data_IF_910352616869
#
_entry.id   IF_910352616869
#
_cell.length_a   1.000
_cell.length_b   1.000
_cell.length_c   1.000
_cell.angle_alpha   90.00
_cell.angle_beta   90.00
_cell.angle_gamma   90.00
#
_symmetry.space_group_name_H-M   'P 1'
#
loop_
_entity.id
_entity.type
_entity.pdbx_description
1 polymer ?
#
# COMPACT_ATOMS: atom_id res chain seq x y z
N UNK A 1 53.90 3.14 -19.84
CA UNK A 1 55.11 4.13 -18.70
C UNK A 1 54.82 5.28 -18.76
N UNK A 2 54.56 6.26 -17.63
CA UNK A 2 54.96 7.26 -17.51
C UNK A 2 55.72 8.09 -17.81
N UNK A 3 55.89 9.30 -18.56
CA UNK A 3 57.45 9.76 -19.43
C UNK A 3 57.38 11.03 -18.72
N UNK A 4 58.88 10.99 -17.60
CA UNK A 4 59.01 11.97 -16.91
C UNK A 4 60.18 12.82 -17.80
N UNK A 5 59.37 14.08 -17.75
CA UNK A 5 60.39 15.07 -18.49
C UNK A 5 61.02 15.88 -17.69
N UNK A 6 62.18 15.80 -16.29
CA UNK A 6 62.60 16.01 -15.80
C UNK A 6 63.72 15.08 -14.68
N UNK A 7 65.25 15.20 -14.63
CA UNK A 7 65.33 14.34 -13.42
C UNK A 7 65.24 14.72 -11.76
N UNK A 8 64.88 13.36 -11.56
CA UNK A 8 63.89 13.70 -9.78
C UNK A 8 63.63 12.41 -9.28
N UNK A 9 63.55 12.15 -8.04
CA UNK A 9 63.16 11.48 -7.31
C UNK A 9 61.39 11.24 -7.54
N UNK A 10 60.44 10.16 -8.17
CA UNK A 10 59.09 10.20 -8.31
C UNK A 10 58.65 8.97 -8.05
N UNK A 11 57.64 9.56 -6.57
CA UNK A 11 56.85 8.50 -5.91
C UNK A 11 55.66 7.77 -6.94
N UNK A 12 55.79 6.51 -7.66
CA UNK A 12 54.54 6.05 -8.22
C UNK A 12 54.10 5.05 -7.28
N UNK A 13 52.92 5.62 -6.80
CA UNK A 13 52.00 4.63 -6.13
C UNK A 13 51.08 3.40 -6.96
N UNK A 14 52.38 2.04 -7.23
CA UNK A 14 52.00 1.03 -7.87
C UNK A 14 50.68 0.22 -7.10
N UNK A 15 49.71 0.28 -6.95
CA UNK A 15 48.52 -0.60 -6.33
C UNK A 15 49.11 -2.23 -7.34
N UNK A 16 49.54 -3.30 -6.39
CA UNK A 16 50.48 -4.39 -6.62
C UNK A 16 49.26 -5.39 -5.64
N UNK A 17 48.46 -5.14 -4.82
CA UNK A 17 47.62 -6.08 -4.08
C UNK A 17 46.70 -6.70 -4.84
N UNK A 18 46.06 -8.30 -4.84
CA UNK A 18 44.55 -8.14 -4.23
C UNK A 18 43.61 -6.95 -3.87
N UNK A 19 43.11 -6.69 -4.76
CA UNK A 19 41.75 -5.79 -4.19
C UNK A 19 40.61 -6.62 -3.31
N UNK A 20 40.90 -6.61 -2.50
CA UNK A 20 39.28 -7.09 -1.52
C UNK A 20 38.50 -7.13 -2.25
N UNK A 21 37.52 -7.67 -2.63
CA UNK A 21 36.17 -7.62 -3.36
C UNK A 21 35.12 -7.84 -2.35
N UNK A 22 34.73 -6.33 -2.35
CA UNK A 22 33.80 -5.44 -0.99
C UNK A 22 32.21 -6.40 -1.66
N UNK A 23 31.50 -7.02 -0.80
CA UNK A 23 30.60 -8.11 -0.64
C UNK A 23 29.27 -6.83 -0.94
N UNK A 24 28.43 -7.27 -1.71
CA UNK A 24 26.86 -6.55 -1.89
C UNK A 24 26.28 -6.70 -0.88
N UNK A 25 24.93 -5.86 -0.84
CA UNK A 25 24.14 -5.88 -0.18
C UNK A 25 22.99 -7.36 -0.58
N UNK A 26 22.80 -7.93 0.29
CA UNK A 26 21.94 -9.12 0.14
C UNK A 26 20.18 -9.30 0.46
N UNK A 27 19.86 -8.08 1.26
CA UNK A 27 18.74 -7.62 1.95
C UNK A 27 17.78 -6.92 1.37
N UNK A 28 17.91 -6.56 -0.02
CA UNK A 28 17.20 -5.42 -0.69
C UNK A 28 15.65 -5.97 -1.66
N UNK A 29 14.69 -6.18 -0.69
CA UNK A 29 13.20 -6.19 -1.10
C UNK A 29 12.62 -5.47 -2.43
N UNK A 30 12.06 -5.57 -3.23
CA UNK A 30 11.13 -4.84 -4.22
C UNK A 30 9.97 -5.64 -3.88
N UNK A 31 8.63 -4.61 -4.14
CA UNK A 31 7.86 -4.68 -3.39
C UNK A 31 6.65 -4.29 -4.35
N UNK A 32 6.07 -4.79 -5.60
CA UNK A 32 4.73 -4.40 -6.79
C UNK A 32 3.67 -5.08 -6.37
N UNK A 33 2.55 -3.73 -6.49
CA UNK A 33 1.24 -3.98 -5.96
C UNK A 33 0.53 -2.87 -5.85
N UNK A 34 -0.67 -2.43 -5.37
CA UNK A 34 -1.58 -1.72 -4.76
C UNK A 34 -1.09 -0.65 -3.47
N UNK A 35 -1.77 0.29 -3.32
CA UNK A 35 -1.80 1.51 -2.52
C UNK A 35 -3.04 2.52 -2.50
N UNK A 36 -2.74 3.06 -1.29
CA UNK A 36 -4.00 4.40 -1.26
C UNK A 36 -3.90 5.07 -2.12
N UNK A 37 -2.56 5.65 -2.46
CA UNK A 37 -2.30 7.36 -3.13
C UNK A 37 -0.66 6.55 -3.86
N UNK A 38 0.04 7.03 -4.26
CA UNK A 38 1.25 7.19 -5.42
C UNK A 38 1.64 8.37 -5.43
N UNK A 39 2.01 9.51 -4.42
CA UNK A 39 2.46 10.53 -4.82
C UNK A 39 3.03 11.28 -4.12
N UNK A 40 3.98 12.09 -3.97
CA UNK A 40 4.96 12.89 -3.35
C UNK A 40 5.11 14.37 -3.31
N UNK A 41 4.60 15.09 -2.21
CA UNK A 41 4.44 16.53 -1.98
C UNK A 41 5.69 16.97 -1.94
N UNK A 42 6.26 17.74 -2.54
CA UNK A 42 7.79 18.69 -2.62
C UNK A 42 7.43 19.83 -2.04
N UNK A 43 8.11 20.61 -1.39
CA UNK A 43 8.37 22.43 -1.49
C UNK A 43 9.45 22.54 -2.60
N UNK A 44 9.44 23.36 -3.65
CA UNK A 44 10.32 23.91 -4.21
C UNK A 44 9.83 25.31 -4.81
N UNK A 45 10.69 26.35 -4.77
CA UNK A 45 10.50 27.61 -4.15
C UNK A 45 9.30 28.28 -3.76
N UNK A 46 8.97 27.58 -2.63
CA UNK A 46 7.87 28.60 -2.01
C UNK A 46 5.98 27.79 -2.70
N UNK A 47 6.47 26.59 -3.81
CA UNK A 47 5.85 26.23 -4.22
C UNK A 47 5.15 24.62 -4.18
N UNK A 48 4.19 24.14 -3.27
CA UNK A 48 4.08 22.95 -3.73
C UNK A 48 3.73 22.31 -4.72
N UNK A 49 4.41 21.60 -4.81
CA UNK A 49 4.72 20.47 -6.27
C UNK A 49 4.61 18.94 -5.85
N UNK A 50 2.82 18.44 -6.38
CA UNK A 50 3.04 17.23 -6.39
C UNK A 50 3.41 16.46 -7.14
N UNK A 51 4.55 15.57 -7.23
CA UNK A 51 4.92 14.34 -7.76
C UNK A 51 4.39 13.21 -7.95
N UNK A 52 3.61 12.49 -9.06
CA UNK A 52 3.00 11.71 -9.49
C UNK A 52 4.30 10.32 -9.47
N UNK A 53 4.09 9.00 -8.47
CA UNK A 53 4.41 8.46 -8.20
C UNK A 53 3.94 6.72 -8.86
N UNK A 54 2.82 6.79 -9.52
CA UNK A 54 2.49 5.65 -10.21
C UNK A 54 3.27 4.74 -11.02
N UNK A 55 3.36 3.34 -11.07
CA UNK A 55 4.45 2.87 -11.70
C UNK A 55 5.72 2.91 -11.34
N UNK A 56 6.27 3.63 -10.79
CA UNK A 56 7.67 4.34 -10.83
C UNK A 56 8.51 3.71 -9.33
N UNK A 57 9.13 2.71 -9.53
CA UNK A 57 9.93 2.08 -8.22
C UNK A 57 10.26 3.71 -7.14
N UNK A 58 10.33 3.22 -5.88
CA UNK A 58 10.65 4.15 -5.00
C UNK A 58 11.24 3.94 -3.91
N UNK A 59 12.50 3.93 -3.45
CA UNK A 59 13.07 3.72 -2.53
C UNK A 59 12.71 4.12 -1.14
N UNK A 60 11.98 3.12 -0.25
CA UNK A 60 11.71 3.55 0.81
C UNK A 60 12.44 2.76 2.40
N UNK A 61 12.57 3.60 3.47
CA UNK A 61 13.69 3.67 4.11
C UNK A 61 12.51 3.09 5.38
N UNK A 62 11.39 3.69 6.03
CA UNK A 62 10.72 3.12 6.79
C UNK A 62 8.95 3.20 6.84
N UNK A 63 8.38 2.46 7.59
CA UNK A 63 7.05 2.81 7.57
C UNK A 63 6.50 4.33 7.18
N UNK A 64 7.27 5.37 8.38
CA UNK A 64 6.26 6.53 7.90
C UNK A 64 6.55 7.03 6.57
N UNK A 65 7.85 7.04 5.67
CA UNK A 65 8.11 7.15 4.60
C UNK A 65 7.33 6.73 3.72
N UNK A 66 7.02 5.03 3.50
CA UNK A 66 6.05 4.29 2.63
C UNK A 66 4.33 5.32 2.67
N UNK A 67 4.11 5.51 4.03
CA UNK A 67 2.89 6.31 4.32
C UNK A 67 2.54 7.51 3.83
N UNK A 68 3.37 8.85 3.63
CA UNK A 68 3.92 9.40 2.81
C UNK A 68 3.35 9.69 1.70
N UNK A 69 4.49 8.82 0.88
CA UNK A 69 4.07 8.37 -0.53
C UNK A 69 3.19 7.40 -1.22
N UNK A 70 2.45 6.31 -0.44
CA UNK A 70 1.66 5.45 -0.94
C UNK A 70 0.70 5.35 0.54
N UNK A 71 0.50 6.39 0.75
CA UNK A 71 -0.95 6.02 2.28
C UNK A 71 -0.76 5.03 2.79
N UNK A 72 -1.79 4.68 3.57
CA UNK A 72 -2.12 3.87 4.69
C UNK A 72 -2.20 2.32 4.31
N UNK A 73 -3.13 1.73 5.06
CA UNK A 73 -3.35 -0.16 4.91
C UNK A 73 -4.70 0.43 4.21
N UNK A 74 -4.87 -0.46 2.88
CA UNK A 74 -5.85 -0.33 2.77
C UNK A 74 -7.12 -1.97 2.81
N UNK A 75 -8.03 -1.95 3.06
CA UNK A 75 -9.06 -3.09 3.37
C UNK A 75 -8.95 -4.35 2.06
N UNK A 76 -8.76 -5.35 1.77
CA UNK A 76 -8.24 -6.05 1.09
C UNK A 76 -7.08 -5.69 -0.16
N UNK A 77 -5.99 -4.86 0.13
CA UNK A 77 -5.41 -4.86 -0.35
C UNK A 77 -3.87 -5.24 0.29
N UNK A 78 -2.94 -5.65 -0.57
CA UNK A 78 -1.79 -6.95 -0.13
C UNK A 78 -0.43 -6.20 0.41
N UNK A 79 -0.16 -4.98 -0.52
CA UNK A 79 1.22 -4.59 -0.67
C UNK A 79 1.59 -4.00 0.87
N UNK A 80 0.48 -2.92 1.08
CA UNK A 80 0.77 -1.83 2.51
C UNK A 80 1.34 -3.04 3.61
N UNK A 81 0.37 -4.12 3.70
CA UNK A 81 0.68 -5.49 5.18
C UNK A 81 2.18 -6.17 4.80
N UNK A 82 2.17 -6.20 3.57
CA UNK A 82 3.47 -7.12 3.17
C UNK A 82 4.92 -5.78 3.36
N UNK A 83 4.68 -4.36 2.81
CA UNK A 83 5.85 -3.68 3.17
C UNK A 83 5.60 -3.39 4.76
N UNK A 84 4.81 -3.50 5.46
CA UNK A 84 4.69 -3.42 6.78
C UNK A 84 5.51 -4.64 8.01
N UNK A 85 4.79 -5.70 7.23
CA UNK A 85 5.45 -6.86 7.54
C UNK A 85 7.01 -7.41 7.15
N UNK A 86 7.43 -6.70 6.07
CA UNK A 86 8.72 -6.32 5.86
C UNK A 86 9.73 -5.82 6.73
N UNK A 87 9.16 -4.72 7.21
CA UNK A 87 9.77 -3.90 8.43
C UNK A 87 9.82 -4.82 9.99
N UNK A 88 8.86 -4.59 10.20
CA UNK A 88 8.39 -5.89 11.07
C UNK A 88 9.39 -7.10 11.39
N UNK A 89 9.68 -7.63 9.83
CA UNK A 89 10.35 -9.16 10.16
C UNK A 89 12.11 -8.40 10.14
N UNK A 90 12.90 -7.50 10.44
CA UNK A 90 13.94 -7.50 9.99
C UNK A 90 14.47 -6.58 8.75
N UNK A 91 13.67 -5.88 7.92
CA UNK A 91 13.79 -5.31 6.54
C UNK A 91 14.09 -3.93 6.78
N UNK A 92 14.99 -3.19 6.47
CA UNK A 92 15.44 -1.85 6.78
C UNK A 92 15.52 -1.10 5.20
N UNK A 93 15.04 -1.07 3.98
CA UNK A 93 15.03 -0.04 3.19
C UNK A 93 14.29 -1.48 2.39
N UNK A 94 13.32 -0.78 1.24
CA UNK A 94 12.92 -1.51 -0.09
C UNK A 94 12.26 -0.63 -1.24
N UNK A 95 12.10 -1.07 -2.23
CA UNK A 95 11.81 -0.56 -3.14
C UNK A 95 10.24 -0.66 -3.34
N UNK A 96 9.50 0.09 -3.70
CA UNK A 96 7.82 -0.14 -3.91
C UNK A 96 7.59 0.37 -5.23
N UNK A 97 6.61 -0.72 -6.01
CA UNK A 97 6.37 -0.03 -7.28
C UNK A 97 4.73 0.14 -7.03
N UNK A 98 4.15 0.93 -7.07
CA UNK A 98 2.07 1.00 -6.81
C UNK A 98 1.85 1.34 -8.46
N UNK A 99 0.81 0.17 -8.49
CA UNK A 99 0.80 -0.36 -10.18
C UNK A 99 -0.85 0.14 -10.21
N UNK A 100 -1.63 0.22 -9.51
CA UNK A 100 -2.76 0.83 -9.14
C UNK A 100 -3.30 1.81 -8.00
N UNK A 101 -4.05 2.57 -7.66
CA UNK A 101 -4.20 3.07 -6.59
C UNK A 101 -6.11 2.89 -6.07
N UNK A 102 -6.01 2.78 -4.96
CA UNK A 102 -7.31 2.80 -4.32
C UNK A 102 -7.64 4.07 -2.99
N UNK A 103 -7.61 5.17 -3.85
CA UNK A 103 -8.10 6.11 -3.13
C UNK A 103 -9.63 6.26 -1.82
N UNK A 104 -9.60 7.07 -1.26
CA UNK A 104 -10.95 7.00 -0.36
C UNK A 104 -12.12 7.26 -1.18
N UNK A 105 -13.00 6.74 -0.92
CA UNK A 105 -14.49 6.74 -1.55
C UNK A 105 -14.94 8.40 -1.16
N UNK A 106 -15.33 9.21 -2.23
CA UNK A 106 -16.41 10.55 -1.88
C UNK A 106 -17.54 10.85 -2.30
N UNK A 107 -18.14 11.65 -2.03
CA UNK A 107 -19.40 12.35 -2.49
C UNK A 107 -19.60 13.79 -2.39
N UNK A 108 -20.11 14.43 -3.52
CA UNK A 108 -20.03 15.88 -3.54
C UNK A 108 -21.49 16.15 -3.20
N UNK A 109 -21.45 16.72 -2.06
CA UNK A 109 -23.25 17.45 -1.57
C UNK A 109 -23.42 18.67 -2.43
N UNK A 110 -24.66 18.63 -2.87
CA UNK A 110 -25.04 19.75 -3.62
C UNK A 110 -25.44 20.93 -2.33
N UNK A 111 -25.71 22.73 -2.87
CA UNK A 111 -26.54 23.26 -2.18
C UNK A 111 -27.85 23.29 -2.71
N UNK A 112 -28.82 24.42 -2.28
CA UNK A 112 -29.78 25.01 -2.87
C UNK A 112 -29.87 25.70 -4.29
N UNK A 113 -29.03 25.70 -4.95
CA UNK A 113 -28.70 26.37 -6.22
C UNK A 113 -28.14 24.85 -7.01
N UNK A 114 -27.71 23.92 -6.49
CA UNK A 114 -27.11 22.70 -7.34
C UNK A 114 -25.61 22.63 -7.71
N UNK A 115 -25.33 24.29 -7.04
CA UNK A 115 -23.71 23.94 -6.78
C UNK A 115 -22.63 23.11 -5.98
N UNK A 116 -21.73 22.52 -6.06
CA UNK A 116 -21.24 21.67 -5.24
C UNK A 116 -20.45 22.27 -3.83
N UNK A 117 -20.88 22.32 -2.91
CA UNK A 117 -20.75 22.55 -1.37
C UNK A 117 -19.49 22.12 -0.34
N UNK A 118 -19.93 20.30 -0.45
CA UNK A 118 -19.11 19.87 0.72
C UNK A 118 -18.76 18.76 -0.13
N UNK A 119 -17.56 18.29 -0.17
CA UNK A 119 -17.11 17.12 -0.50
C UNK A 119 -17.04 16.07 0.91
N UNK A 120 -17.81 15.32 0.99
CA UNK A 120 -17.70 14.35 1.87
C UNK A 120 -16.83 12.77 1.64
N UNK A 121 -15.81 12.65 2.38
CA UNK A 121 -14.53 11.51 2.02
C UNK A 121 -14.89 10.16 3.20
N UNK A 122 -15.13 9.19 2.63
CA UNK A 122 -14.83 8.22 3.88
C UNK A 122 -13.41 8.04 4.20
N UNK A 123 -12.77 7.90 5.95
CA UNK A 123 -12.05 7.57 6.36
C UNK A 123 -11.06 6.94 5.93
N UNK A 124 -11.31 5.89 5.43
CA UNK A 124 -11.02 4.24 5.18
C UNK A 124 -10.85 4.36 3.37
N UNK A 125 -9.76 4.22 2.95
CA UNK A 125 -9.68 4.21 1.59
C UNK A 125 -9.77 2.46 1.32
N UNK A 126 -10.06 2.86 0.02
CA UNK A 126 -10.75 1.33 -1.08
C UNK A 126 -11.84 1.34 -1.03
N UNK A 127 -12.47 -0.08 -1.54
CA UNK A 127 -14.38 -0.60 -1.61
C UNK A 127 -14.46 -0.56 -0.15
N UNK A 128 -14.46 -0.15 0.71
CA UNK A 128 -15.55 -0.50 2.09
C UNK A 128 -16.02 0.70 2.23
N UNK A 129 -15.62 2.31 1.62
CA UNK A 129 -16.11 3.71 1.57
C UNK A 129 -17.22 3.26 0.97
N UNK A 130 -17.45 2.62 -0.65
CA UNK A 130 -18.34 2.36 -1.69
C UNK A 130 -19.42 2.19 -0.97
N UNK A 131 -19.54 0.91 0.26
CA UNK A 131 -20.97 0.26 0.83
C UNK A 131 -21.27 1.63 1.87
N UNK A 132 -20.93 2.95 1.68
CA UNK A 132 -21.23 3.52 2.81
C UNK A 132 -21.94 4.92 1.79
N UNK A 133 -23.28 5.40 2.36
CA UNK A 133 -23.78 6.40 2.08
C UNK A 133 -24.10 7.27 2.89
N UNK A 134 -24.54 8.91 2.74
CA UNK A 134 -24.24 9.72 3.32
C UNK A 134 -25.66 10.67 2.77
N UNK A 135 -26.24 10.66 3.82
CA UNK A 135 -27.82 11.41 3.99
C UNK A 135 -28.01 12.77 5.29
N UNK A 136 -28.31 13.70 4.02
CA UNK A 136 -28.14 15.28 4.84
C UNK A 136 -29.54 15.67 5.44
N UNK A 137 -30.17 16.06 6.78
CA UNK A 137 -31.23 16.23 6.91
C UNK A 137 -31.37 17.49 7.85
N UNK A 138 -32.05 17.70 8.61
CA UNK A 138 -32.56 19.14 9.55
C UNK A 138 -31.49 20.42 9.13
N UNK A 139 -31.47 20.35 8.13
CA UNK A 139 -30.81 21.77 7.97
C UNK A 139 -31.39 23.32 8.17
N UNK A 140 -30.98 23.99 9.18
CA UNK A 140 -31.07 24.97 9.40
C UNK A 140 -30.26 25.94 8.89
N UNK A 141 -31.12 27.32 8.56
CA UNK A 141 -30.34 28.43 8.68
C UNK A 141 -30.71 29.60 9.22
N UNK A 142 -30.03 30.80 9.48
CA UNK A 142 -30.20 31.50 10.18
C UNK A 142 -31.80 32.36 10.15
N UNK A 143 -32.49 32.42 11.04
CA UNK A 143 -33.34 33.27 10.40
C UNK A 143 -33.38 34.32 9.95
N UNK A 144 -34.29 35.16 8.68
CA UNK A 144 -33.88 36.25 8.01
C UNK A 144 -35.21 36.99 9.16
N UNK A 145 -34.83 37.99 9.69
CA UNK A 145 -35.55 38.73 10.77
C UNK A 145 -35.51 40.07 10.02
N UNK A 146 -36.83 39.97 9.21
CA UNK A 146 -37.35 40.86 8.38
C UNK A 146 -37.63 42.50 9.77
N UNK A 147 -36.39 42.92 9.55
CA UNK A 147 -37.03 44.46 9.69
C UNK A 147 -38.16 45.01 9.17
N UNK A 148 -39.54 44.77 9.50
CA UNK A 148 -40.62 45.67 8.76
C UNK A 148 -40.41 46.77 8.99
N UNK A 149 -40.43 47.51 8.16
CA UNK A 149 -39.89 49.28 8.33
C UNK A 149 -41.29 50.08 8.90
N UNK A 150 -40.89 50.61 10.19
CA UNK A 150 -41.52 51.67 10.49
C UNK A 150 -40.94 53.29 9.66
N UNK A 151 -42.05 53.56 9.07
CA UNK A 151 -41.82 55.07 8.81
C UNK A 151 -40.96 55.79 9.68
N UNK A 152 -40.52 56.78 9.56
CA UNK A 152 -40.40 58.19 9.67
C UNK A 152 -38.72 58.62 10.11
N UNK A 153 -38.51 59.15 9.18
CA UNK A 153 -37.36 60.51 8.72
C UNK A 153 -36.22 60.90 9.87
N UNK A 154 -35.07 60.58 9.50
CA UNK A 154 -33.91 61.58 9.39
C UNK A 154 -32.77 60.88 8.73
N UNK A 155 -31.84 61.62 7.93
CA UNK A 155 -30.92 61.45 7.69
C UNK A 155 -29.86 61.16 8.31
N UNK A 156 -29.15 60.64 8.10
CA UNK A 156 -27.25 60.28 8.40
C UNK A 156 -26.60 58.92 7.68
N UNK A 157 -25.56 59.26 7.42
CA UNK A 157 -24.57 58.41 6.87
C UNK A 157 -24.40 56.97 6.92
N UNK A 158 -24.04 56.01 5.73
CA UNK A 158 -24.30 54.86 5.51
C UNK A 158 -23.26 54.09 5.62
N UNK A 159 -22.81 53.72 7.42
CA UNK A 159 -21.99 52.16 7.30
C UNK A 159 -23.00 51.37 7.32
N UNK A 160 -21.75 50.60 6.43
CA UNK A 160 -21.94 49.24 5.58
C UNK A 160 -22.54 48.38 7.01
N UNK A 161 -23.91 47.25 6.87
CA UNK A 161 -24.10 46.55 8.27
C UNK A 161 -22.83 45.46 8.35
N UNK A 162 -21.78 45.79 9.24
CA UNK A 162 -21.25 44.70 9.96
C UNK A 162 -22.58 43.29 9.74
N UNK A 163 -21.66 42.49 9.67
CA UNK A 163 -22.28 40.82 9.73
C UNK A 163 -22.69 40.44 11.40
N UNK A 164 -23.44 40.21 11.48
CA UNK A 164 -24.34 39.62 13.27
C UNK A 164 -22.40 38.80 13.28
N UNK A 165 -22.22 39.13 14.51
CA UNK A 165 -21.17 38.35 15.12
C UNK A 165 -22.15 37.67 16.37
N UNK A 166 -22.97 36.29 15.81
CA UNK A 166 -23.65 35.31 16.18
C UNK A 166 -23.42 34.26 15.81
N UNK A 167 -23.18 33.13 17.06
CA UNK A 167 -23.00 31.68 17.05
C UNK A 167 -24.35 31.54 16.56
N UNK A 168 -24.80 31.68 15.08
CA UNK A 168 -26.40 31.32 15.10
C UNK A 168 -26.60 30.70 13.64
N UNK A 169 -26.69 29.47 13.58
CA UNK A 169 -27.67 28.95 12.42
C UNK A 169 -27.55 27.99 11.26
N UNK A 170 -26.29 28.28 10.85
CA UNK A 170 -26.02 27.67 10.02
C UNK A 170 -25.61 25.95 10.34
N UNK A 171 -26.62 25.20 10.19
CA UNK A 171 -25.85 23.57 10.60
C UNK A 171 -27.10 22.50 10.06
N UNK A 172 -26.53 21.94 9.94
CA UNK A 172 -27.04 20.69 9.37
C UNK A 172 -26.48 19.01 10.26
N UNK A 173 -27.24 17.97 10.25
CA UNK A 173 -27.49 16.37 10.29
C UNK A 173 -26.62 15.71 9.39
N UNK A 174 -25.80 15.00 9.62
CA UNK A 174 -25.37 13.65 8.34
C UNK A 174 -25.77 12.50 9.14
N UNK A 175 -26.50 11.94 8.44
CA UNK A 175 -26.45 10.46 8.79
C UNK A 175 -25.63 9.37 7.89
N UNK A 176 -24.60 8.85 8.70
CA UNK A 176 -23.80 7.85 7.79
C UNK A 176 -24.24 6.44 7.83
N UNK A 177 -24.72 6.03 6.65
CA UNK A 177 -24.89 4.63 6.71
C UNK A 177 -24.68 3.55 5.80
N UNK A 178 -23.78 2.51 6.40
CA UNK A 178 -23.83 1.14 5.44
C UNK A 178 -24.01 0.52 4.43
N UNK A 179 -24.16 -0.27 3.54
CA UNK A 179 -24.97 -1.03 2.79
C UNK A 179 -25.16 -2.81 3.96
N UNK A 180 -26.33 -3.16 4.10
CA UNK A 180 -26.20 -4.12 4.39
C UNK A 180 -26.19 -5.76 3.53
N UNK A 181 -26.18 -6.91 3.70
CA UNK A 181 -25.36 -7.81 3.26
C UNK A 181 -27.23 -8.46 2.76
N UNK A 182 -28.16 -8.03 3.09
CA UNK A 182 -29.45 -7.86 2.38
C UNK A 182 -29.99 -6.95 1.64
N UNK A 183 -29.23 -5.96 0.95
CA UNK A 183 -29.65 -4.90 0.10
C UNK A 183 -29.95 -3.96 1.16
N UNK A 184 -30.08 -3.42 2.16
CA UNK A 184 -30.39 -2.15 2.90
C UNK A 184 -29.34 -1.64 3.22
N UNK A 185 -29.91 -0.31 3.73
CA UNK A 185 -28.85 0.53 4.43
C UNK A 185 -29.03 0.46 6.38
N UNK A 186 -28.08 0.46 6.60
CA UNK A 186 -28.05 0.10 8.41
C UNK A 186 -27.45 1.68 8.95
N UNK A 187 -27.63 1.97 10.03
CA UNK A 187 -27.28 3.38 10.40
C UNK A 187 -25.66 3.01 11.32
N UNK A 188 -24.11 3.67 10.22
CA UNK A 188 -23.25 3.54 11.36
C UNK A 188 -22.89 4.88 12.24
N UNK A 189 -23.36 5.73 11.83
CA UNK A 189 -23.12 7.11 12.56
C UNK A 189 -23.81 8.08 12.40
N UNK A 190 -24.02 9.08 13.14
CA UNK A 190 -25.25 10.13 13.50
C UNK A 190 -24.20 11.54 13.96
N UNK A 191 -23.97 12.02 12.84
CA UNK A 191 -23.28 13.14 13.60
C UNK A 191 -24.72 14.89 13.04
N UNK A 192 -24.77 15.01 14.63
CA UNK A 192 -25.71 16.12 14.48
C UNK A 192 -25.12 17.41 15.03
N UNK A 193 -25.51 18.34 14.25
CA UNK A 193 -25.28 20.18 14.42
C UNK A 193 -24.02 20.49 13.80
N UNK A 194 -23.58 19.85 12.76
CA UNK A 194 -22.52 19.95 11.85
C UNK A 194 -22.61 21.22 11.36
N UNK A 195 -21.39 22.52 12.35
CA UNK A 195 -21.85 24.15 12.19
C UNK A 195 -21.25 23.98 10.54
N UNK A 196 -21.82 25.28 9.86
CA UNK A 196 -20.57 25.46 8.74
C UNK A 196 -19.88 27.14 9.18
N UNK A 197 -18.68 27.47 9.54
CA UNK A 197 -18.22 28.66 10.19
C UNK A 197 -16.84 29.25 9.56
N UNK A 198 -16.71 30.88 9.76
CA UNK A 198 -15.92 31.19 9.45
C UNK A 198 -14.55 31.02 10.74
N UNK A 199 -13.31 30.48 10.00
CA UNK A 199 -12.42 30.46 10.72
C UNK A 199 -10.93 30.41 10.42
N UNK A 200 -10.37 31.48 11.40
CA UNK A 200 -8.88 32.22 10.71
C UNK A 200 -7.78 30.99 11.26
N UNK A 201 -7.14 31.03 9.54
CA UNK A 201 -6.55 29.72 10.03
C UNK A 201 -5.23 30.43 9.35
N UNK A 202 -3.83 31.12 9.97
CA UNK A 202 -2.58 31.62 9.64
C UNK A 202 -3.20 33.04 8.50
N UNK A 203 -3.54 33.89 9.43
CA UNK A 203 -4.16 34.87 9.47
C UNK A 203 -5.27 34.91 8.00
N UNK A 204 -5.37 33.97 7.39
CA UNK A 204 -6.72 34.17 6.47
C UNK A 204 -7.71 33.45 6.63
N UNK A 205 -9.16 33.90 6.08
CA UNK A 205 -10.65 33.71 6.66
C UNK A 205 -10.91 32.60 5.24
N UNK A 206 -11.13 31.34 6.34
CA UNK A 206 -11.63 30.48 5.52
C UNK A 206 -13.19 29.25 5.99
N UNK A 207 -13.91 29.21 5.24
CA UNK A 207 -15.31 28.36 5.69
C UNK A 207 -14.61 27.11 5.60
N UNK A 208 -15.50 26.49 7.24
CA UNK A 208 -15.13 25.41 7.71
C UNK A 208 -16.12 24.69 8.41
N UNK A 209 -16.25 22.81 8.50
CA UNK A 209 -16.57 22.61 9.56
C UNK A 209 -16.80 22.30 10.82
N UNK A 210 -17.40 22.91 11.86
CA UNK A 210 -17.34 22.81 13.11
C UNK A 210 -18.20 21.34 13.24
N UNK A 211 -17.74 20.53 14.22
CA UNK A 211 -18.57 19.22 14.78
C UNK A 211 -19.16 19.97 16.64
N UNK A 212 -20.39 19.43 16.94
CA UNK A 212 -20.51 19.51 18.42
C UNK A 212 -19.37 18.93 19.32
N UNK A 213 -19.53 19.96 20.24
CA UNK A 213 -18.21 19.24 21.42
C UNK A 213 -16.98 18.97 20.57
N UNK A 214 -16.84 19.21 19.22
CA UNK A 214 -15.11 18.61 18.71
C UNK A 214 -15.31 17.42 18.78
N UNK A 215 -16.70 16.33 18.24
CA UNK A 215 -16.54 15.24 18.29
C UNK A 215 -16.55 15.04 16.64
N UNK A 216 -15.30 14.80 15.94
CA UNK A 216 -14.79 14.32 14.98
C UNK A 216 -15.31 13.02 14.35
N UNK A 217 -16.31 12.73 13.22
CA UNK A 217 -17.05 11.68 12.35
C UNK A 217 -15.69 10.88 12.24
N UNK A 218 -16.23 9.31 12.50
CA UNK A 218 -15.53 8.58 12.61
C UNK A 218 -14.97 7.81 11.89
N UNK A 219 -16.42 7.92 11.08
CA UNK A 219 -16.12 7.43 9.53
C UNK A 219 -16.16 8.11 7.97
N UNK A 220 -16.24 9.51 8.35
CA UNK A 220 -16.23 10.21 7.32
C UNK A 220 -15.30 11.64 7.59
N UNK A 221 -14.74 12.23 6.62
CA UNK A 221 -14.21 13.80 6.68
C UNK A 221 -14.96 14.65 5.96
N UNK A 222 -15.25 15.48 6.07
CA UNK A 222 -16.33 16.92 5.13
C UNK A 222 -14.94 17.78 5.10
N UNK A 223 -15.27 18.22 3.69
CA UNK A 223 -14.34 19.67 3.24
C UNK A 223 -15.45 20.41 2.46
N UNK A 224 -15.36 21.83 2.87
CA UNK A 224 -15.73 23.09 2.04
C UNK A 224 -15.37 22.94 1.08
N UNK A 225 -16.35 23.44 -0.08
CA UNK A 225 -15.38 23.79 -1.37
C UNK A 225 -16.19 24.72 -1.69
N UNK A 226 -17.36 25.57 -1.35
CA UNK A 226 -17.28 26.64 -1.55
C UNK A 226 -16.74 27.90 -0.09
N UNK A 227 -16.23 28.63 -0.61
CA UNK A 227 -15.31 29.57 0.70
C UNK A 227 -15.69 31.11 0.48
N UNK A 228 -16.68 31.30 -0.47
CA UNK A 228 -17.19 32.57 -0.11
C UNK A 228 -18.35 33.03 0.33
N UNK A 229 -19.29 31.99 0.91
CA UNK A 229 -20.26 32.45 1.41
C UNK A 229 -20.97 31.47 2.43
N UNK A 230 -21.47 31.56 3.76
CA UNK A 230 -22.01 30.59 4.07
C UNK A 230 -23.17 30.23 3.98
N UNK A 231 -23.75 30.60 3.14
CA UNK A 231 -25.76 30.12 2.84
C UNK A 231 -25.21 29.17 1.90
N UNK A 232 -24.43 29.93 0.54
CA UNK A 232 -23.72 28.74 -0.47
C UNK A 232 -23.16 27.82 0.08
N UNK A 233 -22.40 27.66 1.34
CA UNK A 233 -21.92 26.70 1.33
C UNK A 233 -22.36 25.08 1.76
N UNK A 234 -23.53 25.62 2.46
CA UNK A 234 -24.49 24.59 2.98
C UNK A 234 -25.10 23.71 2.31
N UNK A 235 -25.26 22.42 2.59
CA UNK A 235 -25.61 21.47 1.84
C UNK A 235 -27.04 21.59 1.70
N UNK A 236 -27.77 21.26 0.58
CA UNK A 236 -29.57 21.33 0.69
C UNK A 236 -29.58 19.18 1.31
N UNK A 237 -31.16 19.29 1.45
CA UNK A 237 -31.18 17.83 1.85
C UNK A 237 -31.14 16.68 0.89
N UNK A 238 -30.13 15.78 0.99
CA UNK A 238 -30.17 14.80 -0.25
C UNK A 238 -29.22 13.28 0.37
N UNK A 239 -29.64 12.58 -0.48
CA UNK A 239 -28.68 11.44 0.04
C UNK A 239 -27.41 10.61 -1.13
N UNK A 240 -26.38 10.77 -0.69
CA UNK A 240 -25.19 10.66 -1.87
C UNK A 240 -24.39 9.53 -1.22
N UNK A 241 -24.16 8.30 -2.39
CA UNK A 241 -23.44 7.21 -2.21
C UNK A 241 -21.81 7.72 -2.21
N UNK A 242 -21.20 7.06 -1.71
CA UNK A 242 -19.53 7.56 -1.56
C UNK A 242 -19.18 6.54 -2.94
N UNK A 243 -17.96 7.34 -3.22
CA UNK A 243 -17.67 6.41 -5.18
C UNK A 243 -16.28 6.92 -5.21
N UNK A 244 -15.79 5.99 -5.43
CA UNK A 244 -13.86 5.80 -6.57
C UNK A 244 -14.42 5.71 -7.50
N UNK A 245 -13.50 5.96 -8.94
CA UNK A 245 -13.43 5.83 -10.22
C UNK A 245 -13.85 4.50 -10.64
N UNK A 246 -14.71 4.00 -11.08
CA UNK A 246 -15.18 2.92 -11.21
C UNK A 246 -14.24 2.34 -12.43
N UNK A 247 -13.02 2.68 -13.21
CA UNK A 247 -11.94 2.24 -13.98
C UNK A 247 -11.29 1.14 -12.92
N UNK A 248 -10.75 1.81 -11.54
CA UNK A 248 -9.83 1.44 -10.59
C UNK A 248 -10.56 -0.04 -9.71
N UNK A 249 -11.91 -0.10 -10.06
CA UNK A 249 -12.89 -1.85 -9.50
C UNK A 249 -12.66 -2.50 -11.00
N UNK A 250 -11.87 -2.27 -11.73
CA UNK A 250 -11.73 -3.42 -13.15
C UNK A 250 -10.85 -4.65 -12.66
N UNK A 251 -11.13 -5.93 -13.33
CA UNK A 251 -10.09 -6.44 -12.43
C UNK A 251 -8.35 -6.49 -12.94
N UNK A 252 -7.41 -6.51 -12.29
CA UNK A 252 -6.41 -6.15 -13.01
C UNK A 252 -5.81 -7.19 -13.58
N UNK A 253 -4.96 -6.63 -14.74
CA UNK A 253 -4.66 -7.03 -16.06
C UNK A 253 -2.82 -7.66 -15.81
N UNK A 254 -2.60 -8.43 -16.42
CA UNK A 254 -0.69 -9.14 -16.25
C UNK A 254 -0.09 -8.03 -16.75
N UNK A 255 -0.51 -7.27 -17.99
CA UNK A 255 0.56 -5.74 -18.05
C UNK A 255 0.25 -5.09 -16.80
N UNK A 256 -0.32 -4.47 -16.45
CA UNK A 256 -0.20 -3.99 -14.94
C UNK A 256 1.03 -3.84 -14.31
N UNK A 257 0.92 -5.32 -13.77
CA UNK A 257 2.38 -5.31 -13.02
C UNK A 257 3.58 -5.93 -13.61
N UNK A 258 3.57 -5.87 -15.39
CA UNK A 258 4.79 -6.10 -15.80
C UNK A 258 5.08 -4.95 -15.77
N UNK A 259 5.11 -3.97 -16.55
CA UNK A 259 5.45 -2.56 -16.61
C UNK A 259 6.27 -2.99 -18.03
N UNK A 260 6.89 -1.70 -18.33
CA UNK A 260 8.08 -1.86 -19.34
C UNK A 260 9.21 -1.09 -18.97
N UNK A 261 10.55 -1.82 -19.13
CA UNK A 261 12.36 -1.30 -18.99
C UNK A 261 12.51 -0.01 -18.90
N UNK A 262 11.96 0.30 -20.71
CA UNK A 262 12.09 1.50 -21.28
C UNK A 262 11.76 2.68 -20.34
N UNK A 263 10.35 2.60 -19.74
CA UNK A 263 9.71 3.60 -19.20
C UNK A 263 9.85 3.69 -17.64
N UNK A 264 10.45 2.17 -17.45
CA UNK A 264 10.92 2.31 -16.20
C UNK A 264 9.85 1.96 -15.21
N UNK A 265 8.85 1.37 -15.67
CA UNK A 265 7.67 0.67 -14.53
C UNK A 265 7.55 -0.71 -14.56
N UNK A 266 6.60 -1.17 -13.41
CA UNK A 266 6.18 -2.05 -13.27
C UNK A 266 7.46 -3.20 -12.42
N UNK A 267 7.31 -4.50 -12.79
CA UNK A 267 8.71 -5.59 -12.19
C UNK A 267 9.26 -5.19 -13.34
N UNK A 268 8.92 -5.18 -14.35
CA UNK A 268 10.40 -5.00 -15.50
C UNK A 268 11.11 -3.23 -15.50
N UNK A 269 10.56 -2.36 -15.10
CA UNK A 269 11.09 -1.18 -14.64
C UNK A 269 12.27 -1.51 -13.40
N UNK A 270 11.96 -2.90 -12.70
CA UNK A 270 13.02 -3.06 -11.42
C UNK A 270 14.57 -3.09 -12.13
N UNK A 271 14.72 -3.51 -13.72
CA UNK A 271 15.67 -4.12 -14.19
C UNK A 271 17.16 -3.10 -13.73
N UNK A 272 16.48 -1.74 -13.53
CA UNK A 272 17.55 -0.76 -13.93
C UNK A 272 18.32 -0.56 -12.38
N UNK A 273 17.84 -1.29 -11.19
CA UNK A 273 18.32 -0.91 -10.29
C UNK A 273 18.88 -2.13 -9.65
N UNK A 274 20.16 -2.58 -9.90
CA UNK A 274 21.46 -3.04 -9.41
C UNK A 274 20.90 -3.59 -7.78
N UNK A 275 20.69 -2.96 -6.63
CA UNK A 275 20.62 -3.41 -5.15
C UNK A 275 19.55 -4.19 -4.54
N UNK A 276 18.53 -4.76 -5.68
CA UNK A 276 17.65 -5.45 -5.61
C UNK A 276 17.98 -7.02 -5.27
N UNK A 277 17.50 -7.75 -4.42
CA UNK A 277 17.65 -8.83 -4.61
C UNK A 277 16.49 -10.07 -4.21
N UNK A 278 15.35 -9.46 -3.75
CA UNK A 278 14.18 -10.06 -3.61
C UNK A 278 12.92 -9.24 -4.53
N UNK A 279 12.58 -9.82 -4.95
CA UNK A 279 11.20 -9.71 -5.93
C UNK A 279 9.88 -10.04 -5.44
N UNK A 280 8.82 -9.64 -4.49
CA UNK A 280 7.40 -9.87 -4.45
C UNK A 280 6.47 -9.04 -4.89
N UNK A 281 5.46 -9.80 -5.57
CA UNK A 281 3.72 -8.95 -6.34
C UNK A 281 2.78 -9.41 -5.06
N UNK A 282 2.58 -8.99 -4.28
CA UNK A 282 1.55 -9.64 -2.82
C UNK A 282 0.02 -9.63 -3.66
N UNK A 283 -0.58 -8.26 -4.29
CA UNK A 283 -1.50 -7.63 -5.05
C UNK A 283 -2.06 -8.79 -6.10
N UNK A 284 -1.02 -9.43 -6.68
CA UNK A 284 -1.47 -10.65 -7.68
C UNK A 284 -2.53 -10.83 -6.89
N UNK A 285 -2.76 -11.73 -5.71
CA UNK A 285 -3.68 -12.33 -4.88
C UNK A 285 -5.25 -11.67 -4.71
N UNK A 286 -4.85 -9.82 -4.89
CA UNK A 286 -6.21 -9.83 -5.08
C UNK A 286 -7.19 -9.64 -5.62
N UNK A 287 -8.11 -9.57 -4.87
CA UNK A 287 -9.41 -9.91 -6.36
C UNK A 287 -10.70 -8.74 -6.18
N UNK A 288 -11.09 -7.96 -7.18
CA UNK A 288 -12.11 -6.76 -6.76
C UNK A 288 -13.68 -7.42 -6.64
N UNK A 289 -14.16 -6.69 -5.97
CA UNK A 289 -15.60 -6.87 -5.83
C UNK A 289 -16.40 -7.81 -6.08
N UNK A 290 -16.83 -9.11 -6.49
CA UNK A 290 -17.99 -10.00 -7.22
C UNK A 290 -16.75 -10.46 -7.95
N UNK A 291 -15.56 -10.40 -8.44
CA UNK A 291 -14.58 -10.87 -8.80
C UNK A 291 -13.98 -12.54 -7.80
N UNK A 292 -13.40 -12.91 -8.82
CA UNK A 292 -13.07 -14.75 -8.46
C UNK A 292 -12.00 -13.93 -9.09
N UNK A 293 -10.25 -14.95 -7.89
CA UNK A 293 -8.79 -14.67 -8.50
C UNK A 293 -9.07 -15.43 -9.37
N UNK A 294 -8.15 -15.10 -10.73
CA UNK A 294 -7.56 -15.39 -12.22
C UNK A 294 -6.14 -15.97 -11.71
N UNK A 295 -6.59 -17.55 -11.68
CA UNK A 295 -5.14 -18.11 -12.36
C UNK A 295 -4.51 -17.96 -12.90
N UNK A 296 -5.23 -18.16 -14.12
CA UNK A 296 -4.26 -17.83 -15.23
C UNK A 296 -3.63 -16.46 -15.11
N UNK A 297 -4.34 -15.23 -14.83
CA UNK A 297 -3.42 -14.18 -14.63
C UNK A 297 -2.17 -14.09 -13.45
N UNK A 298 -2.22 -15.31 -12.19
CA UNK A 298 -1.60 -15.35 -11.29
C UNK A 298 -0.31 -16.12 -11.84
N UNK A 299 -0.58 -17.12 -12.50
CA UNK A 299 0.29 -18.23 -13.35
C UNK A 299 1.03 -16.99 -14.46
N UNK A 300 0.90 -16.40 -14.91
CA UNK A 300 1.40 -15.80 -16.32
C UNK A 300 2.25 -14.23 -15.01
N UNK A 301 1.85 -14.02 -14.68
CA UNK A 301 2.75 -12.55 -13.91
C UNK A 301 4.15 -13.67 -13.03
N UNK A 302 3.70 -14.50 -12.20
CA UNK A 302 4.27 -15.35 -11.29
C UNK A 302 5.36 -16.00 -12.35
N UNK A 303 5.10 -16.46 -13.53
CA UNK A 303 5.84 -17.23 -14.57
C UNK A 303 6.87 -15.53 -14.80
N UNK A 304 6.48 -14.39 -15.39
CA UNK A 304 7.21 -13.35 -15.69
C UNK A 304 8.31 -13.21 -14.82
N UNK A 305 7.70 -13.09 -13.54
CA UNK A 305 8.73 -13.12 -12.69
C UNK A 305 10.21 -13.56 -12.62
N UNK A 306 9.54 -14.56 -12.15
CA UNK A 306 10.67 -16.11 -12.76
C UNK A 306 11.82 -15.61 -13.90
N UNK A 307 10.83 -15.39 -14.75
CA UNK A 307 11.73 -14.68 -15.98
C UNK A 307 12.42 -13.65 -16.00
N UNK A 308 12.08 -12.66 -15.35
CA UNK A 308 12.85 -11.47 -15.02
C UNK A 308 14.26 -11.81 -13.73
N UNK A 309 13.90 -12.58 -13.14
CA UNK A 309 14.99 -12.88 -11.99
C UNK A 309 15.57 -14.19 -13.08
N UNK A 310 15.71 -14.80 -13.61
CA UNK A 310 16.73 -15.31 -14.29
C UNK A 310 17.08 -14.89 -14.95
N UNK A 311 16.79 -13.94 -15.86
CA UNK A 311 17.76 -12.90 -16.73
C UNK A 311 18.45 -12.28 -16.28
N UNK A 312 18.00 -11.61 -14.99
CA UNK A 312 19.29 -10.83 -13.92
C UNK A 312 20.12 -12.05 -13.71
N UNK A 313 20.07 -12.86 -13.08
CA UNK A 313 21.30 -13.66 -12.41
C UNK A 313 21.26 -13.27 -10.70
N UNK A 314 20.54 -11.91 -10.42
CA UNK A 314 21.35 -11.19 -8.89
C UNK A 314 19.89 -11.49 -7.95
N UNK A 315 18.62 -11.55 -8.57
CA UNK A 315 17.70 -11.74 -7.86
C UNK A 315 16.58 -12.88 -7.14
N UNK A 316 16.08 -13.46 -6.64
CA UNK A 316 15.05 -14.08 -6.60
C UNK A 316 13.24 -13.93 -6.26
N UNK A 317 12.60 -14.36 -6.98
CA UNK A 317 11.05 -14.00 -6.64
C UNK A 317 10.63 -15.07 -5.72
N UNK A 318 10.28 -14.23 -4.52
CA UNK A 318 9.29 -14.92 -3.44
C UNK A 318 7.63 -14.80 -3.73
N UNK A 319 7.32 -15.74 -4.08
CA UNK A 319 6.00 -15.99 -4.51
C UNK A 319 5.09 -16.88 -3.20
N UNK A 320 3.51 -15.89 -3.50
CA UNK A 320 2.62 -16.60 -2.76
C UNK A 320 1.68 -17.82 -3.41
N UNK A 321 1.45 -18.32 -2.51
CA UNK A 321 0.43 -19.71 -2.90
C UNK A 321 -0.87 -19.32 -3.65
N UNK A 322 -1.84 -19.66 -4.44
CA UNK A 322 -2.84 -18.91 -4.57
C UNK A 322 -3.55 -19.29 -3.14
N UNK A 323 -4.79 -18.24 -2.66
CA UNK A 323 -5.51 -18.71 -0.83
C UNK A 323 -6.40 -19.88 -1.24
N UNK A 324 -6.91 -20.24 -0.13
CA UNK A 324 -8.31 -20.82 0.04
C UNK A 324 -7.72 -22.54 -0.31
N UNK A 325 -7.16 -22.86 -0.77
CA UNK A 325 -6.05 -24.17 -1.34
C UNK A 325 -5.75 -25.29 -0.80
N UNK A 326 -6.13 -26.04 -0.43
CA UNK A 326 -5.66 -27.12 0.58
C UNK A 326 -4.56 -27.66 0.21
N UNK A 327 -3.48 -28.54 0.88
CA UNK A 327 -2.23 -28.98 0.21
C UNK A 327 -2.34 -29.70 -0.71
N UNK A 328 -3.38 -30.35 -1.03
CA UNK A 328 -2.64 -31.51 -2.24
C UNK A 328 -3.71 -30.28 -3.35
N UNK A 329 -4.30 -29.43 -3.43
CA UNK A 329 -4.24 -28.42 -4.68
C UNK A 329 -3.43 -27.31 -4.89
N UNK A 330 -2.85 -26.82 -3.71
CA UNK A 330 -1.54 -26.72 -3.82
C UNK A 330 -0.03 -27.66 -4.80
N UNK A 331 -0.47 -28.66 -4.25
CA UNK A 331 0.63 -29.27 -4.90
C UNK A 331 0.61 -29.66 -6.51
N UNK A 332 -0.79 -29.74 -6.70
CA UNK A 332 -1.74 -29.63 -7.99
C UNK A 332 -0.90 -28.75 -9.15
N UNK A 333 -1.60 -27.04 -7.93
CA UNK A 333 -0.83 -25.84 -8.48
C UNK A 333 0.43 -25.65 -9.06
N UNK A 334 1.44 -26.17 -8.17
CA UNK A 334 2.77 -26.34 -8.09
C UNK A 334 3.30 -26.89 -9.45
N UNK A 335 2.62 -28.44 -9.65
CA UNK A 335 3.46 -29.00 -10.27
C UNK A 335 2.54 -29.55 -11.55
N UNK A 336 1.36 -29.21 -11.92
CA UNK A 336 0.80 -29.07 -13.00
C UNK A 336 0.20 -27.76 -13.66
N UNK A 337 -0.57 -27.26 -12.99
CA UNK A 337 -1.06 -26.10 -13.18
C UNK A 337 -0.11 -24.85 -13.37
N UNK A 338 1.05 -24.44 -12.71
CA UNK A 338 1.88 -23.98 -12.89
C UNK A 338 2.97 -24.10 -13.39
N UNK A 339 3.36 -25.24 -13.14
CA UNK A 339 4.41 -25.79 -13.61
C UNK A 339 5.58 -25.62 -13.49
N UNK A 340 5.72 -24.47 -12.48
CA UNK A 340 7.33 -23.84 -12.33
C UNK A 340 8.62 -24.93 -12.49
N UNK A 341 9.75 -24.31 -13.00
CA UNK A 341 10.84 -24.79 -12.55
C UNK A 341 11.75 -23.87 -12.53
N UNK A 342 12.43 -23.63 -11.73
CA UNK A 342 13.70 -22.56 -11.29
C UNK A 342 14.15 -22.17 -10.07
N UNK A 343 15.14 -21.91 -10.10
CA UNK A 343 16.10 -22.00 -8.69
C UNK A 343 15.94 -20.39 -8.18
N UNK A 344 15.52 -19.61 -9.42
CA UNK A 344 15.40 -17.98 -9.25
C UNK A 344 14.32 -17.97 -8.25
N UNK A 345 13.18 -18.76 -7.83
CA UNK A 345 11.86 -18.74 -7.07
C UNK A 345 11.81 -19.51 -5.93
N UNK A 346 11.21 -18.57 -4.71
CA UNK A 346 10.49 -19.83 -3.69
C UNK A 346 9.10 -19.39 -3.55
N UNK A 347 8.84 -20.76 -3.24
CA UNK A 347 7.00 -20.65 -3.09
C UNK A 347 6.28 -20.80 -1.64
N UNK A 348 5.72 -20.01 -0.79
CA UNK A 348 5.21 -20.16 0.47
C UNK A 348 3.95 -20.27 0.76
N UNK A 349 3.41 -21.22 1.89
CA UNK A 349 2.32 -21.84 1.92
C UNK A 349 2.28 -22.59 3.39
N UNK A 350 1.23 -22.16 4.37
CA UNK A 350 -0.04 -21.53 3.75
C UNK A 350 -0.59 -19.71 3.95
N UNK A 351 -1.40 -18.70 3.90
CA UNK A 351 -1.43 -17.73 4.00
C UNK A 351 -1.21 -17.61 5.61
N UNK A 352 -0.89 -16.51 6.38
CA UNK A 352 -0.91 -15.79 7.57
C UNK A 352 -2.18 -15.22 7.60
N UNK A 353 -2.09 -15.47 9.44
CA UNK A 353 -3.35 -14.30 9.48
C UNK A 353 -2.70 -13.54 10.60
N UNK A 354 -3.04 -11.97 10.70
CA UNK A 354 -2.19 -11.08 11.01
C UNK A 354 -3.78 -10.29 11.53
N UNK A 355 -3.63 -9.08 13.07
CA UNK A 355 -4.40 -8.39 13.00
C UNK A 355 -4.28 -7.12 12.01
N UNK A 356 -5.49 -7.16 10.73
CA UNK A 356 -5.11 -5.77 10.43
C UNK A 356 -5.26 -4.54 10.94
N UNK A 357 -4.28 -3.28 10.55
CA UNK A 357 -4.55 -2.45 11.38
C UNK A 357 -5.53 -1.10 10.95
N UNK A 358 -6.23 -1.62 9.72
CA UNK A 358 -6.97 -0.99 8.98
C UNK A 358 -8.70 -1.40 9.63
N UNK A 359 -8.67 -2.62 10.31
CA UNK A 359 -9.84 -2.57 10.13
C UNK A 359 -10.27 -3.76 11.96
N UNK A 360 -9.26 -3.65 12.99
CA UNK A 360 -8.99 -4.23 13.54
C UNK A 360 -9.50 -5.77 13.72
N UNK A 361 -9.33 -5.90 12.90
CA UNK A 361 -9.93 -7.40 12.51
C UNK A 361 -8.84 -8.70 11.99
N UNK A 362 -9.07 -10.06 12.02
CA UNK A 362 -8.45 -11.15 11.95
C UNK A 362 -8.42 -11.39 10.58
N UNK A 363 -7.54 -11.13 9.51
CA UNK A 363 -7.59 -11.06 8.23
C UNK A 363 -6.27 -12.04 7.79
N UNK A 364 -6.46 -12.85 6.96
CA UNK A 364 -5.22 -13.49 5.71
C UNK A 364 -4.61 -12.76 5.04
N UNK A 365 -3.36 -12.82 4.57
CA UNK A 365 -2.51 -11.82 3.78
C UNK A 365 -1.33 -13.06 3.34
N UNK A 366 -1.43 -12.78 2.18
CA UNK A 366 -0.49 -13.39 1.93
C UNK A 366 1.11 -13.23 2.44
N UNK A 367 2.30 -14.65 2.55
CA UNK A 367 3.37 -14.36 3.47
C UNK A 367 4.54 -13.67 2.97
N UNK A 368 4.48 -13.23 1.13
CA UNK A 368 5.61 -13.18 0.69
C UNK A 368 6.75 -11.77 1.51
N UNK A 369 6.17 -10.52 1.85
CA UNK A 369 6.24 -9.82 2.78
C UNK A 369 6.86 -9.81 3.77
N UNK A 370 6.34 -10.84 4.49
CA UNK A 370 6.71 -11.03 5.82
C UNK A 370 7.96 -11.79 5.78
N UNK A 371 8.19 -13.20 4.12
CA UNK A 371 9.20 -13.61 4.14
C UNK A 371 10.56 -12.83 3.85
N UNK A 372 10.01 -12.27 2.86
CA UNK A 372 11.42 -10.91 2.46
C UNK A 372 11.83 -10.32 3.84
N UNK A 373 11.01 -9.88 4.53
CA UNK A 373 12.20 -9.56 6.10
C UNK A 373 12.73 -10.52 6.66
N UNK A 374 11.87 -11.61 6.99
CA UNK A 374 12.77 -12.93 7.53
C UNK A 374 14.23 -12.97 6.81
N UNK A 375 14.12 -12.91 5.59
CA UNK A 375 15.24 -13.10 4.37
C UNK A 375 16.71 -11.95 4.83
N UNK A 376 15.86 -10.84 4.80
CA UNK A 376 16.87 -10.00 5.41
C UNK A 376 17.11 -9.77 6.56
N UNK A 377 16.81 -10.14 7.93
CA UNK A 377 16.82 -10.30 9.31
C UNK A 377 17.79 -11.65 8.98
N UNK A 378 18.14 -12.57 8.42
CA UNK A 378 18.72 -14.08 8.18
C UNK A 378 20.06 -13.45 7.67
N UNK A 379 19.86 -12.68 6.76
CA UNK A 379 20.81 -12.03 6.38
C UNK A 379 22.15 -11.65 6.90
N UNK A 380 21.19 -10.47 7.60
CA UNK A 380 22.08 -9.32 8.54
C UNK A 380 22.34 -9.96 9.74
N UNK A 381 21.95 -10.94 10.56
CA UNK A 381 22.57 -11.88 11.46
C UNK A 381 23.11 -12.94 11.08
N UNK A 382 23.06 -13.65 10.09
CA UNK A 382 23.82 -14.98 9.64
C UNK A 382 24.41 -15.27 8.83
N UNK A 383 24.13 -14.29 7.59
CA UNK A 383 24.84 -14.39 6.65
C UNK A 383 23.68 -15.07 5.27
N UNK A 384 24.22 -14.66 3.80
CA UNK A 384 23.37 -14.94 3.15
C UNK A 384 23.49 -16.84 2.87
N UNK A 385 24.47 -17.45 3.11
CA UNK A 385 24.83 -18.96 3.03
C UNK A 385 23.78 -19.96 4.10
N UNK A 386 23.26 -18.90 5.08
CA UNK A 386 22.81 -19.65 6.31
C UNK A 386 20.83 -19.89 5.16
N UNK A 387 20.75 -21.17 5.44
CA UNK A 387 19.05 -21.36 5.04
C UNK A 387 17.76 -20.76 5.73
N UNK A 388 16.90 -19.68 5.02
CA UNK A 388 15.86 -18.72 5.74
C UNK A 388 15.30 -19.69 6.33
N UNK A 389 15.20 -20.50 7.02
CA UNK A 389 13.97 -21.57 7.67
C UNK A 389 14.47 -21.92 9.31
N UNK A 390 13.37 -22.05 9.72
CA UNK A 390 13.44 -22.14 11.46
C UNK A 390 13.31 -20.86 12.21
N UNK A 391 13.04 -19.62 11.54
CA UNK A 391 12.68 -18.30 11.38
C UNK A 391 11.56 -18.02 12.17
N UNK A 392 11.24 -17.30 13.46
CA UNK A 392 9.68 -16.61 13.76
C UNK A 392 9.48 -15.85 12.39
N UNK A 393 8.07 -16.13 12.33
CA UNK A 393 7.07 -14.82 11.71
C UNK A 393 6.87 -14.25 12.98
N UNK A 394 6.80 -12.90 12.80
CA UNK A 394 6.62 -11.57 13.73
C UNK A 394 5.20 -11.67 12.92
N UNK A 395 4.23 -10.55 13.77
CA UNK A 395 2.77 -10.10 13.31
C UNK A 395 1.99 -10.66 12.95
N UNK A 396 2.36 -12.40 13.02
CA UNK A 396 1.23 -13.44 12.69
C UNK A 396 1.07 -13.83 13.66
N UNK A 397 -0.64 -14.13 14.06
CA UNK A 397 -1.61 -14.31 14.80
C UNK A 397 -1.86 -15.99 14.77
N UNK A 398 -1.90 -16.03 13.67
CA UNK A 398 -2.34 -17.61 12.94
C UNK A 398 -2.23 -17.93 11.72
N UNK A 399 -2.44 -19.10 11.03
CA UNK A 399 -2.40 -19.55 9.91
C UNK A 399 -3.72 -19.77 9.15
N UNK A 400 -3.96 -19.63 7.90
CA UNK A 400 -5.28 -19.74 6.98
C UNK A 400 -5.39 -21.37 7.00
N UNK A 401 -4.45 -21.87 6.89
CA UNK A 401 -4.43 -23.56 7.25
C UNK A 401 -3.15 -23.98 8.02
N UNK A 402 -3.68 -25.02 8.48
CA UNK A 402 -2.59 -25.78 9.72
C UNK A 402 -2.12 -27.08 9.11
N UNK A 403 -0.68 -26.87 8.77
CA UNK A 403 -0.36 -28.54 7.77
C UNK A 403 -0.19 -29.20 8.55
N UNK A 404 -0.22 -30.24 8.58
CA UNK A 404 0.68 -31.54 9.65
C UNK A 404 1.71 -31.92 8.79
N UNK A 405 2.41 -32.42 9.79
CA UNK A 405 3.53 -33.46 9.12
C UNK A 405 3.82 -33.91 8.14
N UNK A 406 2.72 -34.83 7.60
CA UNK A 406 2.31 -35.92 6.31
C UNK A 406 2.01 -34.76 4.95
N UNK A 407 1.26 -33.73 5.54
CA UNK A 407 1.14 -33.06 4.18
C UNK A 407 2.19 -31.83 3.96
N UNK A 408 3.29 -32.10 4.70
CA UNK A 408 4.43 -31.49 4.59
C UNK A 408 5.46 -31.77 3.56
N UNK A 409 5.67 -33.36 4.10
CA UNK A 409 6.75 -34.45 3.65
C UNK A 409 5.91 -34.57 2.04
N UNK A 410 4.73 -34.11 1.66
CA UNK A 410 4.40 -34.12 0.81
C UNK A 410 4.61 -33.04 -0.35
N UNK A 411 4.57 -31.63 0.48
CA UNK A 411 4.87 -30.22 -0.29
C UNK A 411 6.29 -29.43 -0.74
N UNK A 412 7.52 -30.17 0.48
CA UNK A 412 8.71 -29.51 0.49
C UNK A 412 9.96 -30.25 -0.49
N UNK A 413 9.08 -32.01 -0.85
CA UNK A 413 10.02 -32.07 -1.97
C UNK A 413 9.37 -31.73 -3.10
N UNK A 414 8.22 -31.09 -3.37
CA UNK A 414 8.14 -30.17 -4.43
C UNK A 414 8.11 -28.48 -4.59
N UNK A 415 9.24 -28.28 -3.68
CA UNK A 415 9.58 -26.93 -3.48
C UNK A 415 8.42 -25.75 -2.66
N UNK A 416 7.64 -26.15 -2.35
CA UNK A 416 6.52 -25.74 -1.61
C UNK A 416 6.95 -25.54 -0.02
N UNK A 417 7.54 -24.05 0.34
CA UNK A 417 7.91 -24.04 1.94
C UNK A 417 6.87 -23.50 2.68
N UNK A 418 6.50 -24.89 3.81
CA UNK A 418 5.30 -24.24 4.61
C UNK A 418 5.65 -23.23 5.87
N UNK A 419 4.45 -22.48 5.98
CA UNK A 419 5.00 -22.12 7.12
C UNK A 419 3.98 -22.84 8.57
N UNK A 420 4.54 -22.92 9.44
CA UNK A 420 3.74 -23.86 10.23
C UNK A 420 3.54 -22.93 11.86
N UNK A 421 2.94 -23.62 12.97
CA UNK A 421 2.62 -23.22 14.18
C UNK A 421 3.20 -24.43 14.80
N UNK A 422 4.02 -23.99 15.69
CA UNK A 422 4.39 -25.27 17.00
C UNK A 422 3.88 -24.36 18.21
N UNK A 423 3.46 -25.36 19.34
CA UNK A 423 3.57 -24.80 20.57
C UNK A 423 4.33 -24.44 21.57
N UNK A 424 4.26 -23.00 22.13
CA UNK A 424 5.70 -22.64 22.53
C UNK A 424 6.73 -22.07 21.86
N UNK A 425 6.65 -22.62 20.83
CA UNK A 425 7.71 -21.66 19.47
C UNK A 425 6.82 -20.88 18.65
N UNK A 426 5.89 -20.73 18.24
CA UNK A 426 5.28 -19.85 17.49
C UNK A 426 5.30 -20.38 16.16
N UNK A 427 4.73 -19.59 15.73
CA UNK A 427 4.55 -19.35 13.64
C UNK A 427 5.72 -18.88 13.58
N UNK A 428 6.49 -20.39 12.39
CA UNK A 428 7.85 -20.09 12.11
C UNK A 428 7.85 -20.69 10.42
N UNK A 429 8.83 -19.99 10.02
CA UNK A 429 9.09 -20.75 8.15
C UNK A 429 9.79 -21.97 8.52
N UNK A 430 9.26 -22.85 7.51
CA UNK A 430 9.96 -24.53 8.09
C UNK A 430 10.10 -25.45 6.70
N UNK A 431 10.64 -24.28 5.82
CA UNK A 431 11.22 -24.88 4.46
C UNK A 431 12.40 -23.99 3.47
N UNK A 432 13.03 -24.07 2.87
CA UNK A 432 14.01 -23.22 2.49
C UNK A 432 14.55 -23.79 1.06
N UNK A 433 13.86 -24.27 0.09
CA UNK A 433 13.45 -24.64 -1.02
C UNK A 433 13.01 -23.95 -2.70
N UNK A 434 14.11 -23.89 -3.37
CA UNK A 434 13.51 -23.26 -4.53
C UNK A 434 12.70 -23.93 -5.52
N UNK A 435 12.38 -23.73 -6.58
CA UNK A 435 11.33 -24.44 -7.46
C UNK A 435 12.14 -25.30 -8.20
N UNK A 436 13.54 -24.96 -8.09
CA UNK A 436 14.18 -25.99 -9.21
C UNK A 436 14.10 -27.79 -8.82
N UNK A 437 14.14 -28.57 -9.77
CA UNK A 437 14.20 -29.99 -9.78
C UNK A 437 15.55 -30.16 -9.81
N UNK A 438 16.06 -29.35 -10.06
CA UNK A 438 17.97 -29.34 -9.78
C UNK A 438 18.35 -30.03 -8.64
N UNK A 439 18.87 -30.89 -7.85
CA UNK A 439 19.24 -31.23 -6.60
C UNK A 439 20.31 -30.20 -6.40
N UNK A 440 21.05 -29.19 -7.31
CA UNK A 440 22.54 -28.57 -7.47
C UNK A 440 21.69 -27.52 -6.58
N UNK A 441 20.59 -26.84 -7.39
CA UNK A 441 19.94 -25.73 -7.02
C UNK A 441 18.68 -26.06 -6.01
N UNK A 442 18.70 -26.84 -5.73
CA UNK A 442 17.28 -26.95 -5.04
C UNK A 442 17.12 -26.13 -3.64
N UNK A 443 18.28 -25.55 -2.99
CA UNK A 443 18.03 -24.44 -1.61
C UNK A 443 18.36 -23.24 -2.13
N UNK A 444 17.39 -22.14 -1.16
CA UNK A 444 17.41 -21.17 -1.76
C UNK A 444 18.66 -20.46 -1.15
N UNK A 445 19.10 -20.63 -0.14
CA UNK A 445 20.88 -20.45 0.48
C UNK A 445 21.81 -20.42 -0.67
N UNK A 446 21.80 -21.77 -1.04
CA UNK A 446 22.83 -22.04 -2.08
C UNK A 446 22.51 -20.89 -3.59
N UNK A 447 21.32 -20.96 -4.20
CA UNK A 447 21.19 -19.66 -5.12
C UNK A 447 21.43 -18.41 -4.53
N UNK A 448 20.90 -18.03 -3.35
CA UNK A 448 21.18 -16.57 -2.76
C UNK A 448 23.03 -16.30 -2.67
N UNK A 449 23.45 -17.21 -2.25
CA UNK A 449 24.55 -17.44 -1.88
C UNK A 449 25.89 -17.19 -3.55
N UNK A 450 24.84 -17.96 -4.33
CA UNK A 450 25.88 -17.70 -5.91
C UNK A 450 25.55 -16.29 -5.97
N UNK A 451 24.24 -16.02 -6.23
CA UNK A 451 24.04 -14.58 -6.79
C UNK A 451 24.69 -13.54 -6.07
N UNK A 452 25.15 -13.40 -4.77
CA UNK A 452 26.17 -13.09 -3.97
C UNK A 452 27.25 -13.05 -4.67
N UNK A 453 27.84 -14.08 -4.77
CA UNK A 453 29.47 -14.61 -5.09
C UNK A 453 29.76 -12.92 -6.70
N UNK A 454 28.39 -13.99 -7.58
CA UNK A 454 28.59 -13.45 -8.40
C UNK A 454 28.15 -11.97 -8.68
N UNK A 455 27.49 -11.21 -8.26
CA UNK A 455 27.31 -10.02 -8.09
C UNK A 455 28.72 -9.00 -7.67
N UNK A 456 29.20 -9.66 -6.60
CA UNK A 456 29.97 -9.13 -5.67
C UNK A 456 31.49 -9.14 -6.80
N UNK A 457 31.46 -10.14 -7.48
CA UNK A 457 32.71 -10.38 -8.33
C UNK A 457 32.37 -8.95 -9.92
N UNK A 458 31.23 -9.73 -10.61
CA UNK A 458 31.26 -8.51 -11.39
C UNK A 458 31.19 -6.60 -11.17
N UNK A 459 30.64 -6.79 -10.02
CA UNK A 459 31.35 -4.89 -9.48
C UNK A 459 32.32 -4.66 -9.39
N UNK A 460 33.54 -5.29 -9.74
CA UNK A 460 35.14 -5.95 -9.57
C UNK A 460 35.69 -5.04 -10.80
N UNK A 461 35.05 -5.53 -11.55
CA UNK A 461 35.68 -5.77 -13.03
C UNK A 461 34.60 -4.95 -13.61
#
# INVERSE_FOLDING_TARGET
MPEYLSPGVYVEEVDRGPKPIEGVGTAMAAFVGFTEKAEMVREIDNELIVEQLLNKPQLVTNWTQFVERFGGFVPGIHLPNSVYGYFMNGGTRCYVVSVRTFPKAEAVLMNVQGKPAITVRARQAGTEGMKMRVRVGEVALPAVTSKKAAKEGAEEAAAAPEAPEGDGGYSFTVYVEKEAVNGGWKPLETVTDVKVQKTAVDGKTQVDVAYKNNRIPRFIEMFILEQSDLAKAMPREQEQVLIIDKKLLEAPQAGEFRGDVSDRTGVEGLEVIDDITMVAVPDLMTTMPGEKLNLDMVKAVQGMMIAHCQRLGDRVAILDSPPDMNPQEIKKWRMITAGFDSSYAAMYYPWIKIMDPATDTIVNVPPSGYVAGIWARNDNTRGVHKAPANEVVLGAVGLAYQTTKGEQDTLNPVGVNCVRSFPGRGIRIWGARTLSSDPAWRYINVRRLFNYVEKSYHLKN
#
